data_IF_705282824990
#
_entry.id   IF_705282824990
#
_cell.length_a   1.000
_cell.length_b   1.000
_cell.length_c   1.000
_cell.angle_alpha   90.00
_cell.angle_beta   90.00
_cell.angle_gamma   90.00
#
_symmetry.space_group_name_H-M   'P 1'
#
loop_
_entity.id
_entity.type
_entity.pdbx_description
1 polymer ?
#
# COMPACT_ATOMS: atom_id res chain seq x y z
N UNK A 1 -0.13 0.26 -12.03
CA UNK A 1 0.28 -1.63 -11.28
C UNK A 1 -0.45 -1.37 -10.26
N UNK A 2 -0.55 -0.04 -9.05
CA UNK A 2 -0.79 0.22 -8.13
C UNK A 2 -2.53 -0.33 -8.00
N UNK A 3 -3.41 0.28 -9.13
CA UNK A 3 -4.55 -0.15 -9.08
C UNK A 3 -5.46 -1.44 -9.07
N UNK A 4 -4.24 -2.30 -10.22
CA UNK A 4 -4.38 -3.43 -10.63
C UNK A 4 -3.90 -4.56 -9.61
N UNK A 5 -2.80 -4.06 -8.83
CA UNK A 5 -2.74 -4.79 -7.51
C UNK A 5 -3.69 -4.63 -6.63
N UNK A 6 -4.55 -3.70 -5.97
CA UNK A 6 -5.27 -3.06 -5.51
C UNK A 6 -6.54 -3.74 -5.40
N UNK A 7 -6.93 -4.17 -6.64
CA UNK A 7 -8.28 -4.94 -7.24
C UNK A 7 -8.04 -5.99 -7.19
N UNK A 8 -6.63 -6.81 -6.78
CA UNK A 8 -6.31 -8.21 -6.78
C UNK A 8 -6.62 -8.72 -5.38
N UNK A 9 -5.92 -7.41 -4.76
CA UNK A 9 -6.03 -7.35 -2.88
C UNK A 9 -7.83 -7.59 -2.79
N UNK A 10 -8.46 -6.49 -3.30
CA UNK A 10 -9.87 -6.97 -2.51
C UNK A 10 -10.58 -7.96 -3.09
N UNK A 11 -10.24 -8.28 -4.11
CA UNK A 11 -10.68 -9.86 -4.86
C UNK A 11 -10.18 -11.26 -3.70
N UNK A 12 -9.23 -10.91 -2.97
CA UNK A 12 -8.51 -12.08 -2.25
C UNK A 12 -9.19 -11.53 -0.64
N UNK A 13 -9.11 -10.52 -0.72
CA UNK A 13 -10.12 -10.14 0.86
C UNK A 13 -11.60 -10.36 0.96
N UNK A 14 -12.34 -11.00 -0.09
CA UNK A 14 -13.60 -11.45 0.10
C UNK A 14 -14.69 -10.23 0.07
N UNK A 15 -14.12 -9.12 -0.28
CA UNK A 15 -15.00 -8.05 0.33
C UNK A 15 -16.42 -7.95 -1.07
N UNK A 16 -17.92 -8.18 -0.31
CA UNK A 16 -18.57 -8.01 -1.14
C UNK A 16 -18.99 -7.22 -2.16
N UNK A 17 -18.14 -6.71 -2.34
CA UNK A 17 -18.36 -4.96 -2.79
C UNK A 17 -17.15 -4.32 -2.96
N UNK A 18 -16.66 -4.49 -4.80
CA UNK A 18 -15.40 -3.43 -5.18
C UNK A 18 -15.21 -1.94 -4.65
N UNK A 19 -14.33 -1.63 -3.65
CA UNK A 19 -14.35 -0.07 -3.63
C UNK A 19 -13.45 0.48 -4.79
N UNK A 20 -14.23 1.22 -5.27
CA UNK A 20 -14.13 2.33 -6.63
C UNK A 20 -12.70 3.29 -5.80
N UNK A 21 -13.19 3.69 -4.82
CA UNK A 21 -12.40 5.19 -4.37
C UNK A 21 -11.15 4.45 -3.83
N UNK A 22 -10.84 3.26 -3.12
CA UNK A 22 -9.55 2.63 -3.02
C UNK A 22 -8.78 2.21 -4.07
N UNK A 23 -9.65 2.28 -5.32
CA UNK A 23 -8.55 1.88 -6.69
C UNK A 23 -8.26 3.11 -7.45
N UNK A 24 -9.34 4.13 -7.31
CA UNK A 24 -8.92 5.54 -7.78
C UNK A 24 -7.95 6.14 -7.25
N UNK A 25 -7.80 5.98 -5.27
CA UNK A 25 -6.82 6.33 -4.84
C UNK A 25 -5.56 5.90 -4.98
N UNK A 26 -5.29 4.35 -5.66
CA UNK A 26 -3.97 3.85 -5.90
C UNK A 26 -3.65 4.29 -7.01
N UNK A 27 -4.68 4.62 -8.39
CA UNK A 27 -4.17 5.20 -9.21
C UNK A 27 -3.85 6.35 -8.58
N UNK A 28 -4.08 7.14 -8.39
CA UNK A 28 -4.05 9.06 -8.37
C UNK A 28 -2.63 8.90 -7.21
N UNK A 29 -2.33 7.83 -6.96
CA UNK A 29 -0.75 8.24 -6.11
C UNK A 29 0.23 7.38 -7.10
N UNK A 30 -0.58 6.19 -7.88
CA UNK A 30 0.68 5.50 -8.83
C UNK A 30 1.26 6.86 -9.84
N UNK A 31 0.20 7.66 -10.13
CA UNK A 31 0.01 8.26 -11.54
C UNK A 31 1.17 9.96 -11.42
N UNK A 32 0.74 10.06 -10.29
CA UNK A 32 0.75 11.84 -10.05
C UNK A 32 1.77 11.64 -8.70
N UNK A 33 2.58 10.50 -7.99
CA UNK A 33 3.30 10.69 -6.81
C UNK A 33 4.46 9.39 -7.45
N UNK A 34 4.13 8.51 -7.31
CA UNK A 34 5.18 7.66 -7.70
C UNK A 34 5.83 7.89 -8.82
N UNK A 35 5.43 8.36 -10.08
CA UNK A 35 5.80 8.22 -11.49
C UNK A 35 7.11 9.52 -11.63
N UNK A 36 6.72 10.94 -10.97
CA UNK A 36 7.96 12.00 -10.77
C UNK A 36 9.12 11.39 -9.56
N UNK A 37 8.37 10.42 -9.09
CA UNK A 37 9.03 10.39 -7.46
C UNK A 37 10.05 9.74 -7.68
N UNK A 38 9.83 8.62 -9.19
CA UNK A 38 10.56 7.46 -9.48
C UNK A 38 11.99 8.21 -10.27
N UNK A 39 11.32 9.02 -11.23
CA UNK A 39 12.55 9.91 -12.37
C UNK A 39 13.48 10.88 -11.50
N UNK A 40 12.76 11.75 -10.42
CA UNK A 40 13.83 12.36 -9.43
C UNK A 40 14.81 11.30 -8.67
N UNK A 41 14.16 10.62 -8.23
CA UNK A 41 15.06 9.01 -7.64
C UNK A 41 16.14 8.63 -7.91
N UNK A 42 16.07 7.98 -9.74
CA UNK A 42 17.21 7.84 -10.33
C UNK A 42 17.89 8.80 -10.97
N UNK A 43 17.91 9.66 -11.23
CA UNK A 43 18.46 11.00 -11.67
C UNK A 43 19.43 11.34 -10.57
N UNK A 44 19.06 10.90 -8.90
CA UNK A 44 19.83 11.96 -8.13
C UNK A 44 20.38 10.65 -7.56
N UNK A 45 20.76 8.79 -7.91
CA UNK A 45 21.32 7.98 -7.64
C UNK A 45 22.34 8.36 -8.68
N UNK A 46 22.21 8.42 -9.89
CA UNK A 46 23.53 8.55 -11.23
C UNK A 46 24.41 10.06 -10.38
N UNK A 47 23.46 11.15 -9.84
CA UNK A 47 24.42 12.36 -9.07
C UNK A 47 24.85 11.69 -8.11
N UNK A 48 24.73 11.13 -7.04
CA UNK A 48 25.55 10.63 -5.91
C UNK A 48 26.47 9.61 -5.82
N UNK A 49 26.08 8.78 -7.07
CA UNK A 49 26.92 7.39 -7.08
C UNK A 49 27.22 6.73 -8.69
N UNK A 50 27.80 7.94 -9.05
CA UNK A 50 28.67 7.40 -10.62
C UNK A 50 28.92 6.16 -10.53
N UNK A 51 28.09 5.12 -11.70
CA UNK A 51 28.07 3.41 -11.49
C UNK A 51 29.62 3.43 -12.08
N UNK A 52 30.58 3.39 -11.12
CA UNK A 52 32.22 2.84 -12.24
C UNK A 52 32.22 1.30 -11.88
N UNK A 53 33.67 0.90 -12.29
CA UNK A 53 33.82 -0.55 -11.98
C UNK A 53 33.86 -1.22 -10.81
N UNK A 54 33.02 -0.35 -9.64
CA UNK A 54 33.54 -1.06 -8.35
C UNK A 54 31.97 -1.85 -8.17
N UNK A 55 32.04 -3.30 -7.87
CA UNK A 55 30.79 -4.48 -7.20
C UNK A 55 30.70 -3.79 -6.46
N UNK A 56 31.18 -3.21 -5.46
CA UNK A 56 30.68 -2.57 -4.21
C UNK A 56 29.53 -1.76 -4.21
N UNK A 57 29.65 -0.88 -4.82
CA UNK A 57 28.96 0.60 -5.20
C UNK A 57 27.41 -0.01 -5.77
N UNK A 58 27.65 -1.19 -6.29
CA UNK A 58 26.51 -1.91 -7.25
C UNK A 58 25.45 -2.23 -6.12
N UNK A 59 26.21 -3.11 -5.35
CA UNK A 59 25.61 -3.21 -3.80
C UNK A 59 25.07 -2.65 -3.11
N UNK A 60 25.56 -1.74 -2.72
CA UNK A 60 25.02 -0.84 -2.18
C UNK A 60 24.09 0.05 -2.77
N UNK A 61 23.58 0.44 -4.08
CA UNK A 61 22.41 1.00 -4.93
C UNK A 61 21.59 0.37 -4.76
N UNK A 62 21.84 -1.13 -5.05
CA UNK A 62 20.49 -2.10 -4.66
C UNK A 62 20.30 -2.47 -3.80
N UNK A 63 20.86 -2.27 -2.77
CA UNK A 63 20.19 -1.60 -1.14
C UNK A 63 19.72 -0.88 -0.96
N UNK A 64 20.24 0.76 -1.05
CA UNK A 64 19.59 1.52 -1.23
C UNK A 64 18.08 1.75 -1.98
N UNK A 65 18.13 1.22 -3.00
CA UNK A 65 16.57 1.09 -3.73
C UNK A 65 15.74 -0.24 -3.04
N UNK A 66 16.31 -0.98 -3.08
CA UNK A 66 15.41 -1.72 -2.22
C UNK A 66 14.84 -1.29 -0.98
N UNK A 67 15.28 -0.80 0.05
CA UNK A 67 15.54 -0.81 1.15
C UNK A 67 14.32 1.11 1.30
N UNK A 68 15.36 2.01 0.73
CA UNK A 68 14.73 3.48 1.15
C UNK A 68 13.64 3.78 0.25
N UNK A 69 14.33 3.22 -1.02
CA UNK A 69 12.72 4.08 -1.75
C UNK A 69 11.53 2.92 -1.89
N UNK A 70 11.93 1.88 -1.66
CA UNK A 70 10.35 0.57 -1.38
C UNK A 70 10.09 1.41 0.24
N UNK A 71 10.86 1.97 1.06
CA UNK A 71 10.11 1.95 2.55
C UNK A 71 9.38 3.41 1.96
N UNK A 72 9.78 4.74 1.29
CA UNK A 72 9.27 6.14 0.79
C UNK A 72 8.16 5.36 0.37
N UNK A 73 8.21 4.71 -0.86
CA UNK A 73 6.87 4.45 -1.56
C UNK A 73 5.91 3.91 -0.77
N UNK A 74 5.93 2.73 0.53
CA UNK A 74 5.19 2.27 1.26
C UNK A 74 4.23 3.36 1.86
N UNK A 75 5.15 4.43 2.73
CA UNK A 75 4.74 5.40 3.33
C UNK A 75 4.26 6.75 2.60
N UNK A 76 4.57 6.74 1.45
CA UNK A 76 3.69 7.65 0.36
C UNK A 76 2.48 7.38 0.47
N UNK A 77 2.60 5.86 -0.52
CA UNK A 77 1.45 5.33 -0.37
C UNK A 77 0.17 5.06 0.41
N UNK A 78 0.97 4.99 1.74
CA UNK A 78 -0.38 4.92 2.95
C UNK A 78 -0.94 6.60 3.50
N UNK A 79 -0.13 7.04 3.09
CA UNK A 79 -0.37 8.41 3.56
C UNK A 79 -1.46 9.43 2.53
N UNK A 80 -1.41 9.12 1.52
CA UNK A 80 -1.93 9.77 -0.15
C UNK A 80 -3.13 8.69 -0.50
N UNK A 81 -3.16 7.34 -0.07
CA UNK A 81 -4.37 6.30 -0.14
C UNK A 81 -5.29 6.71 1.07
N UNK A 82 -4.52 6.86 2.34
CA UNK A 82 -5.25 7.24 3.78
C UNK A 82 -6.20 8.58 3.13
N UNK A 83 -5.40 9.81 2.72
CA UNK A 83 -6.16 10.64 2.76
C UNK A 83 -7.34 11.37 1.33
N UNK A 84 -6.94 10.12 0.53
CA UNK A 84 -8.02 9.96 -0.50
C UNK A 84 -9.27 9.18 -0.11
N UNK A 85 -9.25 8.40 0.58
CA UNK A 85 -10.34 7.61 1.34
C UNK A 85 -11.08 8.21 2.02
N UNK A 86 -10.06 9.33 2.98
CA UNK A 86 -11.25 10.29 3.25
C UNK A 86 -10.52 10.18 5.16
N UNK A 87 -9.54 9.68 5.72
CA UNK A 87 -9.47 9.06 6.80
C UNK A 87 -8.95 10.67 7.39
N UNK A 88 -8.82 10.52 8.77
CA UNK A 88 -8.58 11.73 9.47
C UNK A 88 -6.62 11.45 9.68
N UNK A 89 -6.04 12.76 9.72
CA UNK A 89 -4.42 13.08 10.35
C UNK A 89 -3.90 12.19 11.18
N UNK A 90 -4.99 12.27 12.53
CA UNK A 90 -4.66 11.87 14.00
C UNK A 90 -5.33 9.72 13.39
N UNK A 91 -6.34 9.45 12.84
CA UNK A 91 -6.17 8.07 12.82
C UNK A 91 -4.92 7.43 11.68
N UNK A 92 -4.68 8.13 10.75
CA UNK A 92 -3.87 7.87 10.23
C UNK A 92 -2.44 7.60 10.76
N UNK A 93 -2.17 8.73 11.52
CA UNK A 93 -1.00 8.58 11.99
C UNK A 93 -1.24 7.52 13.13
N UNK A 94 -1.79 7.36 14.08
CA UNK A 94 -2.05 6.08 15.04
C UNK A 94 -2.16 4.60 14.09
N UNK A 95 -2.50 4.86 13.12
CA UNK A 95 -2.38 3.15 12.24
C UNK A 95 -0.88 3.38 11.29
N UNK A 96 -0.32 4.08 11.30
CA UNK A 96 0.73 4.08 10.60
C UNK A 96 2.10 3.71 11.65
N UNK A 97 1.91 4.40 12.76
CA UNK A 97 2.41 3.75 13.63
C UNK A 97 2.97 2.45 14.49
N UNK A 98 1.16 1.85 14.52
CA UNK A 98 1.38 0.60 14.46
C UNK A 98 1.33 -0.26 13.47
N UNK A 99 1.17 -0.05 12.25
CA UNK A 99 1.36 -1.03 11.14
C UNK A 99 2.48 -1.00 10.76
N UNK A 100 3.06 0.12 10.21
CA UNK A 100 4.24 0.33 8.87
C UNK A 100 5.41 -0.24 9.40
N UNK A 101 5.20 -0.95 10.68
CA UNK A 101 6.72 -1.93 10.85
C UNK A 101 6.65 -3.03 10.34
N UNK A 102 5.29 -3.69 10.45
CA UNK A 102 5.28 -4.87 9.50
C UNK A 102 4.73 -4.50 8.06
N UNK A 103 4.70 -3.67 7.50
CA UNK A 103 3.94 -3.74 6.06
C UNK A 103 5.41 -2.91 5.76
N UNK A 104 6.53 -2.51 6.34
CA UNK A 104 8.16 -2.61 5.93
C UNK A 104 8.15 -3.81 5.44
N UNK A 105 8.63 -4.58 6.68
CA UNK A 105 8.86 -5.64 6.63
C UNK A 105 8.28 -6.99 5.78
N UNK A 106 7.43 -6.73 5.28
CA UNK A 106 6.55 -7.38 4.46
C UNK A 106 6.99 -7.00 3.08
N UNK A 107 7.13 -5.61 3.23
CA UNK A 107 7.39 -4.98 1.79
C UNK A 107 9.02 -5.61 1.34
N UNK A 108 10.10 -5.22 1.92
CA UNK A 108 11.18 -6.09 1.66
C UNK A 108 11.31 -7.61 1.67
N UNK A 109 10.25 -8.22 2.67
CA UNK A 109 10.53 -9.81 2.55
C UNK A 109 9.80 -10.42 0.81
N UNK A 110 9.03 -9.63 0.38
CA UNK A 110 8.56 -9.25 -0.95
C UNK A 110 9.50 -8.77 -2.14
N UNK A 111 10.27 -7.69 -1.68
CA UNK A 111 10.97 -7.65 -2.91
C UNK A 111 11.94 -8.67 -2.87
N UNK A 112 12.47 -9.13 -1.81
CA UNK A 112 13.61 -10.17 -1.88
C UNK A 112 13.52 -11.54 -2.38
N UNK A 113 12.16 -11.89 -2.49
CA UNK A 113 11.53 -12.92 -2.60
C UNK A 113 11.27 -13.34 -3.90
N UNK A 114 10.87 -12.07 -4.75
CA UNK A 114 10.93 -11.55 -6.26
C UNK A 114 12.23 -11.57 -6.77
N UNK A 115 12.95 -10.93 -6.03
CA UNK A 115 14.42 -10.95 -6.87
C UNK A 115 15.05 -11.59 -7.70
N UNK A 116 15.16 -13.23 -6.77
CA UNK A 116 15.68 -14.27 -8.25
C UNK A 116 15.02 -14.58 -9.00
N UNK A 117 13.78 -14.13 -9.22
CA UNK A 117 12.82 -13.99 -10.22
C UNK A 117 12.68 -13.16 -11.38
N UNK A 118 13.13 -11.97 -10.84
CA UNK A 118 13.89 -10.81 -11.64
C UNK A 118 14.78 -11.36 -12.30
N UNK A 119 15.91 -11.75 -11.73
CA UNK A 119 17.41 -12.03 -11.89
C UNK A 119 17.11 -13.16 -13.04
N UNK A 120 16.00 -13.99 -13.35
CA UNK A 120 15.68 -14.56 -14.29
C UNK A 120 15.36 -14.09 -15.25
N UNK A 121 14.28 -13.65 -15.17
CA UNK A 121 13.68 -12.56 -15.77
C UNK A 121 14.67 -11.86 -16.93
N UNK A 122 15.57 -11.19 -16.26
CA UNK A 122 16.84 -10.60 -16.86
C UNK A 122 17.63 -11.42 -17.50
N UNK A 123 18.06 -12.04 -17.20
CA UNK A 123 18.87 -13.35 -18.00
C UNK A 123 18.56 -13.82 -19.30
N UNK A 124 16.96 -14.21 -19.51
CA UNK A 124 16.49 -15.32 -20.46
C UNK A 124 15.47 -13.94 -21.41
N UNK A 125 14.77 -13.24 -20.53
CA UNK A 125 14.31 -12.62 -21.74
C UNK A 125 14.89 -10.63 -22.39
N UNK A 126 14.22 -10.53 -23.66
CA UNK A 126 14.82 -9.97 -24.66
C UNK A 126 14.28 -8.76 -23.80
N UNK A 127 14.90 -7.40 -24.03
CA UNK A 127 14.96 -5.84 -23.68
C UNK A 127 13.91 -5.71 -23.47
N UNK A 128 13.19 -5.62 -24.70
CA UNK A 128 11.46 -5.54 -25.02
C UNK A 128 10.03 -6.39 -24.17
N UNK A 129 10.79 -7.05 -23.68
CA UNK A 129 9.71 -8.00 -22.41
C UNK A 129 10.08 -7.72 -21.30
N UNK A 130 11.38 -7.08 -20.73
CA UNK A 130 11.84 -6.77 -19.53
C UNK A 130 11.28 -5.97 -18.68
N UNK A 131 10.34 -5.18 -19.50
CA UNK A 131 9.46 -4.21 -18.62
C UNK A 131 8.19 -4.95 -18.07
N UNK A 132 7.37 -5.58 -19.28
CA UNK A 132 6.34 -6.50 -19.21
C UNK A 132 6.48 -7.11 -17.91
N UNK A 133 7.67 -8.18 -17.28
CA UNK A 133 8.12 -9.09 -16.59
C UNK A 133 8.05 -8.06 -15.05
N UNK A 134 9.21 -7.19 -14.75
CA UNK A 134 9.20 -6.16 -13.77
C UNK A 134 7.50 -6.00 -13.35
N UNK A 135 6.70 -5.17 -14.39
CA UNK A 135 5.50 -4.83 -14.36
C UNK A 135 4.86 -5.83 -14.09
N UNK A 136 4.65 -6.99 -14.00
CA UNK A 136 4.22 -8.81 -13.80
C UNK A 136 4.23 -8.51 -12.01
N UNK A 137 5.71 -8.41 -11.57
CA UNK A 137 5.97 -8.90 -10.57
C UNK A 137 5.82 -7.24 -9.81
N UNK A 138 5.43 -6.12 -10.04
CA UNK A 138 5.19 -5.15 -9.42
C UNK A 138 3.57 -5.31 -8.85
N UNK A 139 2.93 -5.88 -9.99
CA UNK A 139 1.17 -6.34 -9.39
C UNK A 139 1.48 -7.23 -8.26
N UNK A 140 2.42 -8.13 -7.76
CA UNK A 140 2.36 -8.67 -7.08
C UNK A 140 2.35 -8.20 -5.41
N UNK A 141 3.87 -7.11 -5.79
CA UNK A 141 4.48 -6.66 -4.80
C UNK A 141 3.10 -5.76 -3.93
N UNK A 142 2.36 -5.02 -5.18
CA UNK A 142 1.81 -3.79 -4.68
C UNK A 142 -0.09 -4.41 -4.27
N UNK A 143 0.04 -5.93 -4.55
CA UNK A 143 -1.02 -6.38 -3.85
C UNK A 143 -0.67 -7.02 -2.55
N UNK A 144 0.80 -7.14 -1.97
CA UNK A 144 0.49 -7.55 -0.97
C UNK A 144 1.14 -6.57 0.42
N UNK A 145 1.66 -4.77 -0.38
CA UNK A 145 1.25 -3.94 0.20
C UNK A 145 -0.07 -3.32 0.54
N UNK A 146 -0.85 -3.70 -0.57
CA UNK A 146 -2.39 -2.74 -0.37
C UNK A 146 -2.47 -3.77 0.53
N UNK A 147 -2.95 -5.12 0.42
CA UNK A 147 -3.45 -6.41 1.73
C UNK A 147 -3.21 -5.81 2.60
N UNK A 148 -1.57 -5.43 3.30
CA UNK A 148 -1.27 -4.97 4.23
C UNK A 148 -1.47 -4.15 5.06
N UNK A 149 -1.61 -2.79 4.37
CA UNK A 149 -2.13 -1.60 4.53
C UNK A 149 -3.70 -1.39 4.82
N UNK A 150 -4.52 -2.18 4.61
CA UNK A 150 -5.82 -2.09 4.36
C UNK A 150 -6.75 -3.64 5.47
N UNK A 151 -5.81 -4.56 5.71
CA UNK A 151 -5.68 -5.33 6.54
C UNK A 151 -6.15 -4.63 7.98
N UNK A 152 -6.00 -3.46 8.66
CA UNK A 152 -6.08 -3.14 9.17
C UNK A 152 -7.17 -1.91 9.24
N UNK A 153 -6.88 -0.99 7.95
CA UNK A 153 -8.30 -0.36 7.26
C UNK A 153 -9.18 -0.41 8.02
N UNK A 154 -9.58 -2.19 7.38
CA UNK A 154 -11.01 -2.70 7.12
C UNK A 154 -11.51 -2.91 8.56
N UNK A 155 -10.87 -3.22 9.60
CA UNK A 155 -11.27 -3.09 11.28
C UNK A 155 -11.71 -1.68 11.90
N UNK A 156 -10.83 -0.81 11.53
CA UNK A 156 -11.09 0.40 11.98
C UNK A 156 -12.39 0.97 11.62
N UNK A 157 -12.78 0.48 10.11
CA UNK A 157 -14.04 1.21 9.75
C UNK A 157 -14.91 0.37 10.62
N UNK A 158 -15.13 -0.52 10.48
CA UNK A 158 -16.55 -1.69 11.05
C UNK A 158 -16.72 -1.73 12.50
N UNK A 159 -14.80 -1.05 13.06
CA UNK A 159 -15.55 -0.47 14.82
C UNK A 159 -16.13 0.55 14.59
N UNK A 160 -15.99 2.04 13.72
CA UNK A 160 -16.42 3.35 13.86
C UNK A 160 -17.80 3.09 13.49
N UNK A 161 -18.28 2.28 12.82
CA UNK A 161 -19.74 1.90 11.94
C UNK A 161 -20.19 1.27 13.16
N UNK A 162 -19.67 0.31 14.11
CA UNK A 162 -20.54 -0.65 15.22
C UNK A 162 -20.38 0.59 16.32
N UNK A 163 -19.73 1.29 16.54
CA UNK A 163 -19.66 2.23 17.29
C UNK A 163 -20.77 3.73 17.48
N UNK A 164 -21.12 3.90 16.02
CA UNK A 164 -22.34 4.51 15.73
C UNK A 164 -23.63 4.10 16.02
N UNK A 165 -23.61 2.71 15.34
CA UNK A 165 -24.91 2.24 15.65
C UNK A 165 -25.09 2.18 16.91
N UNK A 166 -24.29 1.92 17.73
CA UNK A 166 -24.61 1.43 19.35
C UNK A 166 -25.19 2.91 20.00
N UNK A 167 -24.89 4.15 19.37
CA UNK A 167 -24.93 5.51 19.61
C UNK A 167 -26.64 5.75 19.24
N UNK A 168 -26.89 5.11 17.94
CA UNK A 168 -28.25 5.09 17.69
C UNK A 168 -29.25 4.16 18.04
N UNK A 169 -28.77 3.32 18.90
CA UNK A 169 -29.56 2.39 19.46
C UNK A 169 -31.16 3.57 20.08
N UNK A 170 -32.35 3.48 19.26
CA UNK A 170 -33.33 4.18 20.53
C UNK A 170 -33.50 3.97 21.68
N UNK A 171 -32.98 5.18 22.62
CA UNK A 171 -33.00 5.33 24.02
C UNK A 171 -34.51 4.98 24.54
N UNK A 172 -34.95 3.98 24.88
CA UNK A 172 -36.06 3.77 24.79
C UNK A 172 -36.21 4.84 26.54
N UNK A 173 -37.34 5.60 25.99
CA UNK A 173 -37.68 6.70 26.95
C UNK A 173 -37.83 6.23 28.26
N UNK A 174 -37.68 6.10 29.65
CA UNK A 174 -38.49 6.15 30.77
C UNK A 174 -39.85 5.81 30.42
N UNK A 175 -39.94 6.84 29.72
CA UNK A 175 -41.62 7.27 29.69
C UNK A 175 -42.35 6.33 28.79
N UNK A 176 -41.67 5.38 28.17
CA UNK A 176 -42.43 4.17 27.43
C UNK A 176 -42.37 3.23 27.89
N UNK A 177 -41.97 2.93 29.15
CA UNK A 177 -42.09 1.60 30.29
C UNK A 177 -43.24 1.52 31.16
N UNK A 178 -43.77 2.81 31.06
CA UNK A 178 -44.95 3.22 32.04
C UNK A 178 -46.42 2.90 31.08
N UNK A 179 -46.26 3.32 29.90
CA UNK A 179 -47.80 2.70 29.47
C UNK A 179 -47.78 0.78 28.64
N UNK A 180 -47.10 0.76 28.69
CA UNK A 180 -46.88 -0.87 28.15
C UNK A 180 -47.09 -1.85 29.75
N UNK A 181 -47.97 -1.23 31.00
CA UNK A 181 -48.34 -2.04 32.01
C UNK A 181 -49.84 -1.60 32.18
N UNK A 182 -50.50 -0.68 31.63
CA UNK A 182 -52.00 -0.60 31.66
C UNK A 182 -53.21 -1.23 30.83
#
# INVERSE_FOLDING_TARGET
>A
MGCVGDAVAQRWEHHPVYSKRRGVAAMVEGLLWSGPLMHLAYSLFEHILPIGNNMGFALIHVLLDSLLLDSVFVTSAFWITGLLEGFSFKQLRQQYQRDIGGTLKASWLTSLFLLPVEVVCFRYLPVTYRVLAVNVLDIVWDTVISFMSHKTRGKELASTTTDESLLQSPILSPSDAVLATN
#
